data_IF_010182113218
#
_entry.id   IF_010182113218
#
_cell.length_a   1.000
_cell.length_b   1.000
_cell.length_c   1.000
_cell.angle_alpha   90.00
_cell.angle_beta   90.00
_cell.angle_gamma   90.00
#
_symmetry.space_group_name_H-M   'P 1'
#
loop_
_entity.id
_entity.type
_entity.pdbx_description
1 polymer ?
#
# COMPACT_ATOMS: atom_id res chain seq x y z
N UNK A 1 8.71 8.10 -5.69
CA UNK A 1 8.50 7.42 -6.74
C UNK A 1 7.19 6.57 -6.82
N UNK A 2 5.90 6.59 -7.05
CA UNK A 2 4.81 5.36 -7.04
C UNK A 2 5.20 4.25 -8.32
N UNK A 3 5.15 3.05 -7.65
CA UNK A 3 5.38 1.83 -8.30
C UNK A 3 4.00 1.29 -8.33
N UNK A 4 3.17 0.53 -9.53
CA UNK A 4 2.24 0.05 -9.34
C UNK A 4 2.35 -1.51 -9.48
N UNK A 5 2.36 -2.23 -8.65
CA UNK A 5 2.71 -3.77 -8.88
C UNK A 5 1.33 -4.72 -8.62
N UNK A 6 1.17 -5.49 -9.22
CA UNK A 6 -0.02 -6.33 -9.26
C UNK A 6 0.35 -7.91 -8.97
N UNK A 7 1.50 -7.84 -8.17
CA UNK A 7 2.35 -8.95 -7.58
C UNK A 7 2.47 -8.44 -6.02
N UNK A 8 1.90 -7.59 -5.74
CA UNK A 8 1.60 -6.86 -3.93
C UNK A 8 0.64 -6.84 -4.02
N UNK A 9 -0.50 -7.58 -3.18
CA UNK A 9 -1.42 -7.73 -2.28
C UNK A 9 -1.79 -6.35 -1.82
N UNK A 10 -1.40 -5.85 -0.83
CA UNK A 10 -1.25 -4.85 -0.05
C UNK A 10 -0.57 -3.16 -0.77
N UNK A 11 -0.99 -2.49 -0.23
CA UNK A 11 -0.76 -1.08 -0.67
C UNK A 11 0.24 -0.58 0.18
N UNK A 12 1.61 0.05 0.33
CA UNK A 12 2.31 0.12 0.92
C UNK A 12 3.21 1.37 0.75
N UNK A 13 3.50 2.23 1.75
CA UNK A 13 4.18 3.37 1.79
C UNK A 13 5.40 3.49 2.94
N UNK A 14 6.49 3.98 2.25
CA UNK A 14 7.60 4.44 2.84
C UNK A 14 7.11 5.73 4.09
N UNK A 15 8.01 4.82 5.25
CA UNK A 15 7.41 5.66 6.45
C UNK A 15 7.81 7.08 6.70
N UNK A 16 8.88 7.32 6.05
CA UNK A 16 9.34 8.62 5.91
C UNK A 16 8.37 9.57 5.32
N UNK A 17 7.72 9.33 4.40
CA UNK A 17 6.69 9.70 3.75
C UNK A 17 5.63 10.02 4.42
N UNK A 18 5.17 9.48 5.09
CA UNK A 18 4.18 9.99 6.32
C UNK A 18 4.28 10.52 7.34
N UNK A 19 5.49 10.57 7.61
CA UNK A 19 6.44 11.62 8.69
C UNK A 19 6.08 13.40 7.93
N UNK A 20 6.77 13.29 6.44
CA UNK A 20 7.12 14.13 6.07
C UNK A 20 5.84 14.97 5.57
N UNK A 21 4.89 14.26 4.74
CA UNK A 21 3.88 14.57 4.77
C UNK A 21 2.50 14.73 6.26
N UNK A 22 3.33 14.43 7.40
CA UNK A 22 1.90 14.54 8.93
C UNK A 22 0.82 13.75 8.52
N UNK A 23 0.81 12.51 8.22
CA UNK A 23 -0.28 11.84 7.78
C UNK A 23 -0.48 11.06 9.22
N UNK A 24 -1.70 10.52 9.34
CA UNK A 24 -2.15 9.66 10.61
C UNK A 24 -1.91 8.70 10.33
N UNK A 25 -0.81 7.91 11.38
CA UNK A 25 -0.63 6.74 11.41
C UNK A 25 -1.07 5.96 12.73
N UNK A 26 -1.64 4.88 12.73
CA UNK A 26 -1.66 4.11 13.57
C UNK A 26 -1.04 2.81 13.81
N UNK A 27 -1.36 2.22 15.21
CA UNK A 27 -0.66 1.12 15.09
C UNK A 27 -1.15 -0.07 14.73
N UNK A 28 -0.06 -1.12 14.09
CA UNK A 28 -0.93 -2.23 13.30
C UNK A 28 -0.56 -3.37 14.24
N UNK A 29 -1.66 -4.73 14.60
CA UNK A 29 -1.48 -5.57 15.02
C UNK A 29 -0.13 -6.32 13.85
N UNK A 30 1.19 -6.83 14.71
CA UNK A 30 2.21 -6.79 13.99
C UNK A 30 2.13 -8.17 13.10
N UNK A 31 1.73 -7.95 11.60
CA UNK A 31 1.80 -8.51 10.46
C UNK A 31 2.87 -8.48 9.76
N UNK A 32 3.66 -9.90 9.83
CA UNK A 32 4.65 -9.87 8.97
C UNK A 32 4.10 -10.13 7.27
N UNK A 33 4.57 -8.83 6.68
CA UNK A 33 4.21 -9.17 4.96
C UNK A 33 5.40 -9.42 4.50
N UNK A 34 5.30 -10.94 3.88
CA UNK A 34 5.73 -11.62 3.20
C UNK A 34 6.10 -11.33 2.28
N UNK A 35 7.73 -10.82 2.19
CA UNK A 35 8.17 -10.10 1.02
C UNK A 35 9.05 -11.56 0.29
N UNK A 36 8.95 -11.35 -1.07
CA UNK A 36 9.64 -12.19 -2.13
C UNK A 36 10.48 -13.03 -1.73
N UNK A 37 10.31 -13.89 -1.69
CA UNK A 37 12.36 -15.25 -0.83
C UNK A 37 11.72 -15.41 0.62
N UNK A 38 10.51 -15.33 1.15
CA UNK A 38 9.89 -15.84 2.31
C UNK A 38 10.77 -14.81 3.66
N UNK A 39 11.58 -13.67 2.87
CA UNK A 39 11.55 -13.01 3.71
C UNK A 39 10.71 -12.17 4.31
N UNK A 40 10.78 -11.62 6.12
CA UNK A 40 9.42 -11.02 6.59
C UNK A 40 10.34 -10.02 7.03
N UNK A 41 9.11 -8.98 6.55
CA UNK A 41 9.50 -7.58 7.25
C UNK A 41 8.12 -7.32 8.45
N UNK A 42 9.22 -6.60 9.35
CA UNK A 42 7.91 -6.13 10.54
C UNK A 42 7.46 -4.75 9.64
N UNK A 43 5.94 -5.02 9.59
CA UNK A 43 5.34 -3.72 9.18
C UNK A 43 5.60 -2.57 10.96
N UNK A 44 5.71 -1.56 10.02
CA UNK A 44 5.87 -0.33 11.51
C UNK A 44 4.09 0.21 11.49
N UNK A 45 3.80 0.07 10.90
CA UNK A 45 1.94 0.90 11.27
C UNK A 45 1.38 0.83 10.09
N UNK A 46 0.44 1.43 10.17
CA UNK A 46 -0.70 1.48 9.01
C UNK A 46 -1.24 3.17 9.03
N UNK A 47 -1.42 3.98 7.34
CA UNK A 47 -1.86 4.47 7.71
C UNK A 47 -3.10 4.55 7.39
N UNK A 48 -4.54 4.96 7.54
CA UNK A 48 -5.78 4.53 7.22
C UNK A 48 -6.01 5.55 5.45
N UNK A 49 -5.17 6.77 5.63
CA UNK A 49 -5.75 7.99 4.53
C UNK A 49 -4.61 8.64 4.10
N UNK A 50 -3.96 7.63 2.82
CA UNK A 50 -2.75 8.30 2.02
C UNK A 50 -3.94 9.13 0.87
N UNK A 51 -3.31 10.46 0.93
CA UNK A 51 -4.10 10.77 -0.28
C UNK A 51 -3.17 10.77 -1.64
N UNK A 52 -3.20 10.25 -2.55
CA UNK A 52 -2.70 10.09 -4.46
C UNK A 52 -3.13 10.41 -5.19
N UNK A 53 -2.60 11.49 -5.93
CA UNK A 53 -3.06 12.24 -7.02
C UNK A 53 -2.14 11.91 -8.09
N UNK A 54 -3.28 11.39 -9.35
CA UNK A 54 -3.64 10.62 -10.57
C UNK A 54 -3.84 11.94 -11.60
N UNK A 55 -4.61 11.44 -11.86
CA UNK A 55 -5.74 12.02 -12.96
C UNK A 55 -6.75 13.06 -11.54
N UNK A 56 -7.71 11.79 -10.96
CA UNK A 56 -8.47 11.65 -10.00
C UNK A 56 -7.16 12.03 -8.27
N UNK A 57 -7.87 12.38 -7.19
CA UNK A 57 -7.70 11.97 -5.95
C UNK A 57 -8.26 10.38 -5.69
N UNK A 58 -7.35 9.73 -4.86
CA UNK A 58 -7.09 9.04 -4.32
C UNK A 58 -6.99 8.62 -3.13
N UNK A 59 -7.98 8.23 -1.66
CA UNK A 59 -7.65 7.92 -0.78
C UNK A 59 -7.83 6.44 -0.20
N UNK A 60 -6.63 6.25 -0.52
CA UNK A 60 -6.52 4.58 0.10
C UNK A 60 -5.46 4.24 1.04
N UNK A 61 -5.62 3.51 1.76
CA UNK A 61 -5.09 2.62 2.86
C UNK A 61 -3.70 1.89 2.81
N UNK A 62 -2.61 2.44 3.15
CA UNK A 62 -1.43 2.06 3.24
C UNK A 62 -0.73 0.99 4.15
N UNK A 63 0.08 0.41 4.31
CA UNK A 63 0.87 -0.05 5.20
C UNK A 63 2.16 0.51 5.31
N UNK A 64 2.94 0.40 6.49
CA UNK A 64 4.05 1.27 6.60
C UNK A 64 5.38 0.03 6.70
N UNK A 65 6.18 0.05 5.12
CA UNK A 65 7.04 -0.59 5.00
C UNK A 65 8.62 0.25 4.71
N UNK A 66 9.60 -0.06 5.11
CA UNK A 66 10.61 0.24 4.66
C UNK A 66 11.09 0.05 3.43
N UNK A 67 11.02 0.60 2.34
CA UNK A 67 11.18 -0.17 1.19
C UNK A 67 12.22 0.81 0.67
N UNK A 68 13.48 0.43 -0.21
CA UNK A 68 14.08 1.12 -0.87
C UNK A 68 13.81 1.46 -2.10
N UNK A 69 14.22 3.34 -2.36
CA UNK A 69 13.90 3.55 -3.45
C UNK A 69 12.61 3.65 -4.11
N UNK A 70 11.00 3.86 -3.54
CA UNK A 70 10.00 3.40 -3.74
C UNK A 70 9.11 4.08 -2.76
N UNK A 71 8.71 5.44 -2.69
CA UNK A 71 7.28 5.87 -1.79
C UNK A 71 6.46 5.18 -1.66
N UNK A 72 5.68 4.73 -2.77
CA UNK A 72 4.73 4.40 -2.49
C UNK A 72 4.51 3.28 -3.28
N UNK A 73 3.87 1.85 -2.85
CA UNK A 73 3.35 0.81 -4.23
C UNK A 73 2.41 1.35 -4.00
N UNK A 74 1.51 0.61 -5.11
CA UNK A 74 -0.11 0.40 -4.97
C UNK A 74 0.03 -0.89 -5.64
N UNK A 75 -0.50 -1.83 -4.67
CA UNK A 75 -1.23 -2.95 -5.40
C UNK A 75 -2.53 -3.24 -5.78
N UNK A 76 -2.90 -4.84 -5.78
CA UNK A 76 -4.09 -5.21 -5.87
C UNK A 76 -5.12 -4.74 -5.52
N UNK A 77 -4.85 -4.59 -3.98
CA UNK A 77 -6.04 -3.76 -3.40
C UNK A 77 -6.37 -2.61 -3.96
N UNK A 78 -5.82 -1.32 -4.70
CA UNK A 78 -6.09 -0.43 -5.26
C UNK A 78 -6.64 -0.51 -6.11
N UNK A 79 -6.37 -1.11 -7.32
CA UNK A 79 -7.43 -1.94 -8.28
C UNK A 79 -8.28 -2.03 -7.94
N UNK A 80 -8.93 -2.66 -6.92
CA UNK A 80 -10.60 -2.62 -5.90
C UNK A 80 -10.93 -1.45 -6.13
N UNK A 81 -10.55 -0.46 -5.98
CA UNK A 81 -10.92 0.87 -5.88
C UNK A 81 -11.49 1.38 -6.55
N UNK A 82 -10.20 1.37 -7.96
CA UNK A 82 -10.90 2.20 -9.83
C UNK A 82 -11.54 1.09 -10.77
N UNK A 83 -11.48 -0.31 -10.74
CA UNK A 83 -13.02 -0.77 -11.23
C UNK A 83 -13.68 -0.69 -10.63
N UNK A 84 -14.53 -0.28 -11.43
CA UNK A 84 -16.44 -0.61 -11.22
C UNK A 84 -16.45 -1.94 -11.36
N UNK A 85 -16.66 -2.40 -10.00
CA UNK A 85 -17.43 -3.73 -10.09
C UNK A 85 -17.52 -4.95 -10.70
N UNK A 86 -16.44 -5.22 -11.00
CA UNK A 86 -16.45 -6.68 -11.63
C UNK A 86 -16.70 -7.97 -10.60
N UNK A 87 -18.15 -8.32 -10.71
CA UNK A 87 -18.60 -9.22 -10.02
C UNK A 87 -17.66 -11.03 -10.73
N UNK A 88 -16.92 -10.61 -11.80
CA UNK A 88 -16.20 -11.94 -12.09
C UNK A 88 -14.79 -11.33 -12.40
N UNK A 89 -13.89 -11.34 -11.58
CA UNK A 89 -12.89 -12.09 -11.93
C UNK A 89 -12.25 -13.37 -11.22
N UNK A 90 -12.65 -14.22 -12.21
CA UNK A 90 -12.72 -15.84 -11.81
C UNK A 90 -11.26 -15.71 -11.95
N UNK A 91 -10.47 -16.12 -10.85
CA UNK A 91 -9.22 -16.38 -10.76
C UNK A 91 -9.11 -18.22 -11.60
N UNK A 92 -7.97 -18.63 -12.34
CA UNK A 92 -8.01 -19.45 -12.87
C UNK A 92 -7.30 -20.43 -11.83
#
# INVERSE_FOLDING_TARGET
>A
MILVDLRSSHNIIQPYITLHLQLITKPTHHFFLMIKNSEHITCSGFCPQVPIIFQHLFIIPCYLLPIQGIDVIMGIEWLRVISPLQDNIAMP
#
